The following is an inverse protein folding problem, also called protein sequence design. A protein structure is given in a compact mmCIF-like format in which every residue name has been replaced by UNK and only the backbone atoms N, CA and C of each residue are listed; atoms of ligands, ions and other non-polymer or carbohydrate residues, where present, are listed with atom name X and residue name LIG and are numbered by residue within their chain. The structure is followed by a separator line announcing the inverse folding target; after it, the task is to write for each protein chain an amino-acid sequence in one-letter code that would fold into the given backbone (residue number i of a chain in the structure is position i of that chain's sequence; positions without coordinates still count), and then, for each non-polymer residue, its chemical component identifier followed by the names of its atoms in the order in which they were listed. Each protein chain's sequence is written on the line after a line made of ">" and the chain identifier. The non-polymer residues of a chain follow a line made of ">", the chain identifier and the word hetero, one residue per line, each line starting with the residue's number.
data_IF_635425556142
#
_entry.id   IF_635425556142
#
_cell.length_a   1.000
_cell.length_b   1.000
_cell.length_c   1.000
_cell.angle_alpha   90.00
_cell.angle_beta   90.00
_cell.angle_gamma   90.00
#
_symmetry.space_group_name_H-M   'P 1'
#
loop_
_entity.id
_entity.type
_entity.pdbx_description
1 polymer ?
#
# COMPACT_ATOMS: atom_id res chain seq x y z
N UNK A 1 12.42 1.94 -7.72
CA UNK A 1 11.64 1.30 -8.85
C UNK A 1 10.38 1.09 -8.59
N UNK A 2 9.10 1.67 -10.12
CA UNK A 2 7.95 0.75 -9.56
C UNK A 2 7.63 -0.25 -10.18
N UNK A 3 8.55 -1.31 -10.16
CA UNK A 3 8.84 -2.97 -10.88
C UNK A 3 7.84 -3.59 -9.70
N UNK A 4 7.74 -3.47 -8.20
CA UNK A 4 7.39 -3.99 -7.14
C UNK A 4 5.81 -3.48 -6.73
N UNK A 5 5.27 -2.68 -8.02
CA UNK A 5 3.93 -2.01 -8.07
C UNK A 5 3.44 -2.57 -8.99
N UNK A 6 2.15 -3.47 -8.82
CA UNK A 6 1.03 -4.18 -9.58
C UNK A 6 0.19 -3.49 -10.05
N UNK A 7 -0.94 -4.42 -10.17
CA UNK A 7 -2.43 -3.53 -10.29
C UNK A 7 -2.83 -2.81 -9.39
N UNK A 8 -3.60 -1.16 -9.58
CA UNK A 8 -3.91 -0.42 -8.51
C UNK A 8 -5.33 -0.20 -8.77
N UNK A 9 -6.25 -1.06 -7.88
CA UNK A 9 -7.79 -0.40 -8.10
C UNK A 9 -8.51 0.92 -6.91
N UNK A 10 -9.13 2.01 -7.56
CA UNK A 10 -9.62 2.73 -7.22
C UNK A 10 -11.20 2.37 -6.36
N UNK A 11 -11.33 2.59 -5.82
CA UNK A 11 -12.43 2.68 -4.91
C UNK A 11 -12.68 4.06 -4.28
N UNK A 12 -13.98 4.57 -4.14
CA UNK A 12 -14.23 6.28 -3.46
C UNK A 12 -14.07 6.08 -2.13
N UNK A 13 -13.82 4.91 -1.12
CA UNK A 13 -13.91 4.97 0.01
C UNK A 13 -12.09 4.12 0.49
N UNK A 14 -11.54 3.44 -0.92
CA UNK A 14 -10.49 2.96 -0.29
C UNK A 14 -9.68 2.04 -1.47
N UNK A 15 -7.95 2.09 -1.49
CA UNK A 15 -7.35 1.94 -2.79
C UNK A 15 -6.61 0.77 -2.25
N UNK A 16 -6.96 -0.18 -3.21
CA UNK A 16 -6.23 -1.10 -3.11
C UNK A 16 -4.85 -1.30 -4.52
N UNK A 17 -3.84 -1.94 -3.61
CA UNK A 17 -2.39 -1.93 -4.83
C UNK A 17 -1.58 -3.48 -4.46
N UNK A 18 -1.89 -4.06 -5.61
CA UNK A 18 -1.18 -5.16 -5.85
C UNK A 18 0.60 -5.05 -5.81
N UNK A 19 1.46 -5.87 -5.08
CA UNK A 19 2.82 -5.33 -4.75
C UNK A 19 3.16 -6.78 -5.04
N UNK A 20 4.63 -6.82 -4.92
CA UNK A 20 5.35 -8.47 -4.58
C UNK A 20 5.47 -8.95 -2.99
N UNK A 21 5.51 -10.02 -2.94
CA UNK A 21 5.39 -10.64 -1.74
C UNK A 21 6.91 -10.63 -1.35
N UNK A 22 7.56 -10.53 -1.97
CA UNK A 22 8.82 -10.35 -0.87
C UNK A 22 9.00 -8.46 -0.61
N UNK A 23 8.27 -7.36 -1.05
CA UNK A 23 8.23 -6.14 -0.49
C UNK A 23 7.06 -5.99 0.62
N UNK A 24 6.07 -6.95 0.84
CA UNK A 24 4.50 -6.30 0.85
C UNK A 24 5.01 -5.72 2.83
N UNK A 25 5.64 -7.16 3.27
CA UNK A 25 5.99 -6.49 5.08
C UNK A 25 6.20 -5.19 4.76
N UNK A 26 7.75 -5.41 4.69
CA UNK A 26 8.25 -4.18 4.17
C UNK A 26 7.40 -2.30 4.23
N UNK A 27 6.47 -2.65 3.06
CA UNK A 27 5.67 -1.72 2.57
C UNK A 27 4.34 -1.39 3.56
N UNK A 28 3.75 -2.64 4.03
CA UNK A 28 3.38 -2.43 5.13
C UNK A 28 3.86 -1.63 6.14
N UNK A 29 4.61 -1.84 6.87
CA UNK A 29 5.69 -1.38 7.87
C UNK A 29 5.60 0.03 7.16
N UNK A 30 6.08 0.46 6.44
CA UNK A 30 6.46 1.84 6.22
C UNK A 30 4.83 2.31 5.96
N UNK A 31 3.93 2.28 5.17
CA UNK A 31 2.99 3.14 5.37
C UNK A 31 1.94 2.72 6.28
N UNK A 32 2.05 2.02 7.40
CA UNK A 32 1.27 2.40 8.55
C UNK A 32 1.69 3.10 9.80
N UNK A 33 3.59 3.63 9.66
CA UNK A 33 3.92 4.50 10.47
C UNK A 33 3.96 5.66 9.39
N UNK A 34 3.76 5.50 8.03
CA UNK A 34 4.07 6.72 7.27
C UNK A 34 2.46 7.79 7.12
N UNK A 35 3.04 8.71 6.59
CA UNK A 35 1.58 10.07 6.05
C UNK A 35 1.52 10.00 4.24
N UNK A 36 0.31 9.57 4.09
CA UNK A 36 -0.27 9.57 2.68
C UNK A 36 -0.67 11.43 2.03
N UNK A 37 -0.15 11.41 1.59
CA UNK A 37 -0.08 13.25 1.16
C UNK A 37 -0.38 13.87 2.67
N UNK A 38 0.71 13.93 3.43
CA UNK A 38 -0.06 14.59 4.64
C UNK A 38 -0.99 14.12 5.60
N UNK A 39 -2.01 12.70 5.26
CA UNK A 39 -2.88 11.96 6.17
C UNK A 39 -2.30 10.73 6.49
N UNK A 40 -2.83 10.83 7.86
CA UNK A 40 -2.47 9.15 8.39
C UNK A 40 -3.81 8.33 7.48
N UNK A 41 -3.27 7.49 6.80
CA UNK A 41 -4.31 6.44 6.54
C UNK A 41 -4.05 4.79 6.68
N UNK A 42 -5.09 4.09 7.52
CA UNK A 42 -5.56 2.98 7.72
C UNK A 42 -4.97 2.32 6.72
N UNK A 43 -3.50 1.14 7.19
CA UNK A 43 -3.59 0.32 5.96
C UNK A 43 -3.37 -1.02 6.36
N UNK A 44 -3.82 -2.25 5.63
CA UNK A 44 -3.89 -3.33 5.91
C UNK A 44 -3.81 -4.57 4.56
N UNK A 45 -2.57 -5.41 5.09
CA UNK A 45 -2.18 -6.22 4.11
C UNK A 45 -3.40 -7.89 3.89
N UNK A 46 -4.03 -7.63 2.67
CA UNK A 46 -4.76 -8.52 2.13
C UNK A 46 -3.65 -9.83 1.58
N UNK A 47 -4.36 -11.11 2.45
CA UNK A 47 -3.72 -12.37 1.25
C UNK A 47 -4.67 -12.56 0.25
#
# INVERSE_FOLDING_TARGET
>A
DGADIGKINVHPMHVYVAVRQAVAQKAWKQLQNGKIKGKSCRVRLLK
#
